data_IF_667558227518
#
_entry.id   IF_667558227518
#
_cell.length_a   1.000
_cell.length_b   1.000
_cell.length_c   1.000
_cell.angle_alpha   90.00
_cell.angle_beta   90.00
_cell.angle_gamma   90.00
#
_symmetry.space_group_name_H-M   'P 1'
#
loop_
_entity.id
_entity.type
_entity.pdbx_description
1 polymer ?
#
# COMPACT_ATOMS: atom_id res chain seq x y z
N UNK A 1 -7.62 10.58 -19.60
CA UNK A 1 -6.29 9.44 -19.32
C UNK A 1 -6.45 9.31 -18.05
N UNK A 2 -6.78 8.46 -17.49
CA UNK A 2 -6.97 7.83 -16.30
C UNK A 2 -6.73 6.06 -16.43
N UNK A 3 -5.45 6.02 -16.30
CA UNK A 3 -4.96 4.49 -16.33
C UNK A 3 -4.02 4.27 -14.73
N UNK A 4 -3.95 5.36 -14.04
CA UNK A 4 -3.61 5.45 -12.22
C UNK A 4 -3.87 4.80 -11.62
N UNK A 5 -5.83 4.90 -11.68
CA UNK A 5 -6.86 4.45 -11.08
C UNK A 5 -6.68 2.48 -11.24
N UNK A 6 -6.54 2.21 -12.54
CA UNK A 6 -6.44 0.54 -12.47
C UNK A 6 -5.61 -0.01 -12.39
N UNK A 7 -4.53 0.70 -11.81
CA UNK A 7 -3.32 -0.34 -11.55
C UNK A 7 -3.07 -0.16 -9.92
N UNK A 8 -3.37 0.89 -9.13
CA UNK A 8 -3.65 1.06 -7.80
C UNK A 8 -4.98 0.53 -7.35
N UNK A 9 -5.82 -0.16 -8.04
CA UNK A 9 -6.63 -1.57 -7.52
C UNK A 9 -6.42 -2.87 -7.67
N UNK A 10 -5.66 -3.04 -8.53
CA UNK A 10 -4.39 -4.09 -8.79
C UNK A 10 -3.75 -4.26 -7.40
N UNK A 11 -3.08 -3.90 -7.38
CA UNK A 11 -2.54 -3.54 -5.79
C UNK A 11 -3.07 -3.81 -4.66
N UNK A 12 -4.14 -3.36 -4.39
CA UNK A 12 -5.20 -3.39 -3.45
C UNK A 12 -5.43 -4.58 -3.32
N UNK A 13 -6.10 -5.10 -4.49
CA UNK A 13 -6.31 -6.68 -4.33
C UNK A 13 -5.03 -7.71 -4.18
N UNK A 14 -4.26 -7.44 -4.30
CA UNK A 14 -2.81 -8.20 -4.04
C UNK A 14 -2.67 -7.95 -2.24
N UNK A 15 -2.88 -6.57 -1.98
CA UNK A 15 -2.37 -6.56 -0.17
C UNK A 15 -3.59 -6.87 0.11
N UNK A 16 -4.95 -7.06 -0.33
CA UNK A 16 -6.01 -7.77 0.39
C UNK A 16 -5.82 -8.90 0.22
N UNK A 17 -5.13 -10.08 -0.69
CA UNK A 17 -5.22 -11.18 -0.57
C UNK A 17 -4.02 -11.84 0.31
N UNK A 18 -2.85 -11.43 0.58
CA UNK A 18 -2.01 -11.15 1.22
C UNK A 18 -2.35 -11.64 2.82
N UNK A 19 -2.74 -10.24 2.92
CA UNK A 19 -3.03 -10.00 4.59
C UNK A 19 -4.83 -11.00 4.67
N UNK A 20 -4.99 -11.55 4.21
CA UNK A 20 -6.18 -12.15 3.87
C UNK A 20 -7.31 -10.97 4.20
N UNK A 21 -7.63 -10.22 3.78
CA UNK A 21 -8.81 -9.25 4.20
C UNK A 21 -9.40 -8.16 3.18
N UNK A 22 -10.45 -7.80 3.16
CA UNK A 22 -11.35 -7.34 2.13
C UNK A 22 -10.43 -6.31 1.26
N UNK A 23 -10.56 -6.09 0.16
CA UNK A 23 -9.97 -4.76 -1.00
C UNK A 23 -10.63 -3.23 -0.05
N UNK A 24 -11.97 -2.99 0.55
CA UNK A 24 -12.26 -2.18 0.93
C UNK A 24 -12.14 -2.00 2.68
N UNK A 25 -11.09 -3.09 3.26
CA UNK A 25 -10.76 -2.64 4.67
C UNK A 25 -9.04 -1.86 4.11
N UNK A 26 -8.85 -2.39 2.98
CA UNK A 26 -7.50 -1.30 2.70
C UNK A 26 -7.47 0.33 2.53
N UNK A 27 -8.58 0.57 2.04
CA UNK A 27 -9.08 2.04 2.21
C UNK A 27 -9.56 2.27 3.55
N UNK A 28 -10.50 1.39 4.33
CA UNK A 28 -10.54 2.30 5.53
C UNK A 28 -9.94 2.76 7.07
N UNK A 29 -10.50 3.43 7.06
CA UNK A 29 -10.08 4.17 7.91
C UNK A 29 -9.35 4.14 9.00
N UNK A 30 -8.56 4.09 9.67
CA UNK A 30 -8.66 3.25 11.36
C UNK A 30 -7.12 3.06 11.48
N UNK A 31 -6.51 2.70 13.05
CA UNK A 31 -5.03 2.41 13.17
C UNK A 31 -5.55 1.28 13.69
N UNK A 32 -5.98 0.04 13.31
CA UNK A 32 -5.95 -1.19 13.55
C UNK A 32 -4.71 -1.68 12.79
N UNK A 33 -3.89 -2.50 14.07
CA UNK A 33 -2.70 -3.10 12.94
C UNK A 33 -2.58 -3.69 11.83
N UNK A 34 -3.80 -4.63 11.34
CA UNK A 34 -3.95 -5.00 9.78
C UNK A 34 -3.68 -4.22 9.24
N UNK A 35 -4.75 -2.72 9.68
CA UNK A 35 -5.10 -1.59 8.07
C UNK A 35 -3.72 -0.84 8.20
N UNK A 36 -2.89 -1.01 9.33
CA UNK A 36 -1.16 -0.54 8.99
C UNK A 36 -0.51 -1.06 8.35
N UNK A 37 -0.71 -2.66 8.53
CA UNK A 37 0.08 -3.23 7.35
C UNK A 37 -0.82 -3.54 5.92
N UNK A 38 -1.68 -2.82 5.64
CA UNK A 38 -2.03 -2.79 4.65
C UNK A 38 -1.77 -1.38 3.72
N UNK A 39 -1.65 -0.82 4.28
CA UNK A 39 -1.06 0.82 3.97
C UNK A 39 0.40 0.75 3.48
N UNK A 40 0.88 0.12 4.40
CA UNK A 40 2.37 -0.09 4.09
C UNK A 40 2.36 -1.11 3.00
N UNK A 41 2.23 -2.29 2.64
CA UNK A 41 2.36 -2.96 1.97
C UNK A 41 1.74 -2.36 0.67
N UNK A 42 0.54 -1.32 0.53
CA UNK A 42 -0.11 -0.82 -0.80
C UNK A 42 1.01 0.46 -1.23
N UNK A 43 1.80 1.27 0.02
CA UNK A 43 2.99 2.58 0.07
C UNK A 43 3.71 1.62 -1.28
N UNK A 44 4.41 0.68 -0.78
CA UNK A 44 5.26 -0.42 -1.02
C UNK A 44 5.13 -0.66 -2.69
N UNK A 45 4.25 -1.37 -3.07
CA UNK A 45 3.90 -1.74 -3.61
C UNK A 45 3.44 -0.60 -4.96
N UNK A 46 2.96 0.43 -4.65
CA UNK A 46 2.87 1.55 -5.96
C UNK A 46 3.73 2.27 -5.86
N UNK A 47 4.36 2.54 -4.89
CA UNK A 47 6.57 3.22 -4.72
C UNK A 47 6.98 2.54 -6.44
N UNK A 48 6.89 1.16 -5.74
CA UNK A 48 7.92 -0.06 -6.69
C UNK A 48 7.30 -0.52 -7.89
N UNK A 49 6.13 -0.62 -8.05
CA UNK A 49 5.27 -1.54 -9.23
C UNK A 49 4.63 -0.16 -10.48
N UNK A 50 4.58 0.97 -9.56
CA UNK A 50 4.08 2.12 -10.47
C UNK A 50 4.37 3.46 -10.34
N UNK A 51 5.59 3.23 -9.82
CA UNK A 51 6.36 4.07 -9.76
C UNK A 51 5.77 5.60 -8.81
N UNK A 52 4.48 5.79 -8.23
CA UNK A 52 3.81 6.68 -7.47
C UNK A 52 4.74 7.39 -6.70
N UNK A 53 4.95 8.61 -6.67
CA UNK A 53 5.46 9.32 -6.11
C UNK A 53 5.22 9.19 -4.59
N UNK A 54 5.60 9.34 -3.61
CA UNK A 54 5.37 9.56 -2.22
C UNK A 54 4.68 11.21 -1.95
N UNK A 55 4.31 11.60 -2.56
CA UNK A 55 3.89 13.36 -3.05
C UNK A 55 2.20 12.67 -3.25
N UNK A 56 2.36 11.55 -4.17
CA UNK A 56 0.49 11.25 -4.64
C UNK A 56 0.40 10.41 -3.87
N UNK A 57 1.17 9.49 -2.84
CA UNK A 57 0.70 8.21 -1.72
C UNK A 57 0.13 9.46 -0.81
N UNK A 58 0.63 10.57 -0.02
CA UNK A 58 0.49 10.72 0.27
C UNK A 58 -0.96 11.72 0.44
N UNK A 59 -1.08 12.36 -0.70
CA UNK A 59 -2.45 13.06 -1.14
C UNK A 59 -3.52 11.67 -1.09
N UNK A 60 -3.32 10.64 -1.26
CA UNK A 60 -4.33 9.55 -1.85
C UNK A 60 -4.35 9.14 -0.27
N UNK A 61 -3.26 8.58 0.30
CA UNK A 61 -3.60 8.55 1.49
C UNK A 61 -4.56 9.45 2.72
N UNK A 62 -4.04 10.47 2.66
CA UNK A 62 -4.70 11.90 3.32
C UNK A 62 -3.30 11.71 4.95
N UNK A 63 -2.05 11.28 4.42
CA UNK A 63 -1.44 11.06 5.63
C UNK A 63 -0.06 11.69 5.41
N UNK A 64 0.66 12.46 5.86
CA UNK A 64 2.47 13.09 5.96
C UNK A 64 3.46 12.53 4.77
N UNK A 65 4.15 13.01 4.27
CA UNK A 65 5.15 12.56 3.19
C UNK A 65 5.58 11.43 4.21
N UNK A 66 6.24 12.13 5.51
CA UNK A 66 6.91 10.93 6.54
C UNK A 66 6.60 10.05 7.26
N UNK A 67 4.81 10.22 6.67
CA UNK A 67 4.39 8.87 7.34
C UNK A 67 4.05 7.93 6.08
N UNK A 68 3.96 8.13 4.84
CA UNK A 68 4.42 7.43 3.74
C UNK A 68 5.55 6.76 3.57
N UNK A 69 6.59 7.57 4.21
CA UNK A 69 7.74 6.82 3.90
C UNK A 69 8.09 5.82 5.11
N UNK A 70 7.42 6.01 6.28
CA UNK A 70 7.57 4.77 7.30
C UNK A 70 6.71 3.98 6.50
N UNK A 71 5.31 4.06 6.13
CA UNK A 71 4.66 3.00 5.53
C UNK A 71 5.58 2.41 4.56
N UNK A 72 6.07 2.75 3.60
CA UNK A 72 6.64 1.90 2.04
C UNK A 72 8.33 1.38 3.08
N UNK A 73 9.01 1.50 3.92
CA UNK A 73 9.66 0.87 4.64
C UNK A 73 9.35 0.15 5.49
N UNK A 74 8.15 -0.04 6.05
CA UNK A 74 7.34 -0.97 6.88
C UNK A 74 6.99 -1.90 5.78
N UNK A 75 6.39 -1.82 4.79
CA UNK A 75 5.62 -2.48 3.99
C UNK A 75 6.86 -3.04 2.92
N UNK A 76 8.20 -2.67 2.81
CA UNK A 76 9.29 -3.58 2.45
C UNK A 76 9.45 -4.44 3.25
N UNK A 77 9.42 -4.69 4.42
CA UNK A 77 10.28 -5.29 5.73
C UNK A 77 8.85 -6.44 5.47
N UNK A 78 8.10 -6.37 5.67
CA UNK A 78 6.48 -6.97 5.44
C UNK A 78 6.51 -7.76 4.31
N UNK A 79 6.78 -7.82 3.03
CA UNK A 79 6.93 -8.11 1.53
C UNK A 79 7.88 -9.25 1.82
N UNK A 80 9.14 -8.04 2.71
CA UNK A 80 10.44 -9.16 2.75
C UNK A 80 9.92 -10.52 3.81
N UNK A 81 9.64 -10.28 5.11
CA UNK A 81 9.40 -11.69 5.95
C UNK A 81 8.14 -12.63 5.66
N UNK A 82 7.51 -12.11 4.68
CA UNK A 82 6.31 -13.01 4.28
C UNK A 82 6.49 -13.59 2.99
N UNK A 83 8.07 -13.56 2.43
CA UNK A 83 8.50 -13.55 1.56
C UNK A 83 7.61 -13.41 -0.26
N UNK A 84 6.72 -13.24 0.20
CA UNK A 84 5.87 -12.53 -1.27
C UNK A 84 6.62 -11.28 -1.97
N UNK A 85 7.73 -12.13 -2.56
CA UNK A 85 8.05 -10.91 -3.52
C UNK A 85 6.90 -10.91 -4.98
N UNK A 86 6.41 -9.95 -5.30
CA UNK A 86 5.67 -9.41 -6.10
C UNK A 86 6.85 -9.51 -7.34
N UNK A 87 6.30 -10.66 -8.08
CA UNK A 87 7.43 -10.78 -9.45
C UNK A 87 8.36 -10.03 -9.72
#
# INVERSE_FOLDING_TARGET
MQAAGYDIDKVVEKVAAVLNIKPSEVWAPGKQRRRVQARSLLCYWAARELEISMAELSRKLKISPSAVTLSVWRGEKIALDDGHKLI
#
